data_IF_663823815440
#
_entry.id   IF_663823815440
#
_cell.length_a   1.000
_cell.length_b   1.000
_cell.length_c   1.000
_cell.angle_alpha   90.00
_cell.angle_beta   90.00
_cell.angle_gamma   90.00
#
_symmetry.space_group_name_H-M   'P 1'
#
loop_
_entity.id
_entity.type
_entity.pdbx_description
1 polymer ?
#
# COMPACT_ATOMS: atom_id res chain seq x y z
N UNK A 1 2.99 8.52 6.76
CA UNK A 1 3.47 7.77 7.79
C UNK A 1 2.88 7.26 8.47
N UNK A 2 2.76 7.89 9.63
CA UNK A 2 1.71 6.82 10.87
C UNK A 2 0.39 5.66 9.87
N UNK A 3 -0.39 5.94 9.04
CA UNK A 3 -1.21 5.88 8.27
C UNK A 3 -0.93 4.43 7.54
N UNK A 4 0.26 4.87 7.04
CA UNK A 4 1.31 3.20 6.28
C UNK A 4 1.81 2.29 7.21
N UNK A 5 1.71 2.05 8.96
CA UNK A 5 2.42 1.39 9.43
C UNK A 5 1.38 0.32 10.43
N UNK A 6 1.61 -0.85 9.96
CA UNK A 6 2.79 -1.33 9.05
C UNK A 6 2.27 -1.67 7.72
N UNK A 7 1.49 -1.35 6.86
CA UNK A 7 0.80 -1.17 6.28
C UNK A 7 -0.60 -2.37 6.35
N UNK A 8 -1.61 -1.60 7.65
CA UNK A 8 -2.51 -1.71 7.99
C UNK A 8 -3.73 -0.82 7.42
N UNK A 9 -3.85 -0.53 6.36
CA UNK A 9 -4.52 0.49 5.52
C UNK A 9 -5.30 -0.17 4.91
N UNK A 10 -6.25 0.82 3.76
CA UNK A 10 -7.26 0.14 2.98
C UNK A 10 -6.13 -0.10 1.71
N UNK A 11 -6.63 -0.73 1.11
CA UNK A 11 -6.43 -1.59 -0.50
C UNK A 11 -7.03 -1.49 -1.66
N UNK A 12 -6.67 -0.38 -2.46
CA UNK A 12 -7.76 -0.60 -3.83
C UNK A 12 -6.97 -1.20 -5.13
N UNK A 13 -7.49 -2.74 -5.63
CA UNK A 13 -7.13 -2.99 -6.59
C UNK A 13 -7.16 -2.59 -8.04
N UNK A 14 -6.73 -1.81 -8.83
CA UNK A 14 -6.96 -1.49 -9.78
C UNK A 14 -5.82 -1.79 -11.02
N UNK A 15 -5.41 -1.15 -12.02
CA UNK A 15 -4.16 -1.63 -13.02
C UNK A 15 -3.19 -1.05 -12.21
N UNK A 16 -3.21 -0.16 -11.42
CA UNK A 16 -2.56 0.37 -10.15
C UNK A 16 -2.72 0.11 -9.01
N UNK A 17 -2.34 -0.67 -8.11
CA UNK A 17 -2.53 -0.97 -7.05
C UNK A 17 -2.53 0.16 -5.63
N UNK A 18 -3.16 0.51 -5.16
CA UNK A 18 -2.82 1.96 -4.36
C UNK A 18 -3.51 2.02 -2.40
N UNK A 19 -3.58 2.79 -1.99
CA UNK A 19 -3.56 2.86 -0.79
C UNK A 19 -4.42 4.47 -0.61
N UNK A 20 -5.96 4.65 -1.07
CA UNK A 20 -5.93 6.21 -0.97
C UNK A 20 -6.21 6.65 0.25
N UNK A 21 -6.32 5.61 1.46
CA UNK A 21 -6.46 6.25 2.74
C UNK A 21 -5.01 7.12 3.09
N UNK A 22 -4.01 6.89 3.01
CA UNK A 22 -2.96 7.82 2.31
C UNK A 22 -2.61 9.21 1.96
N UNK A 23 -4.05 9.49 1.64
CA UNK A 23 -4.36 10.88 1.76
C UNK A 23 -4.58 12.08 2.42
N UNK A 24 -5.13 10.98 3.47
CA UNK A 24 -5.40 11.67 5.37
C UNK A 24 -4.67 12.23 5.77
N UNK A 25 -3.14 12.03 5.73
CA UNK A 25 -2.37 12.83 6.28
C UNK A 25 -2.32 14.24 6.03
N UNK A 26 -2.23 14.78 4.77
CA UNK A 26 -2.01 15.73 4.54
C UNK A 26 -3.90 16.51 4.66
N UNK A 27 -4.73 15.97 4.39
CA UNK A 27 -6.33 16.32 4.80
C UNK A 27 -6.54 16.95 6.34
N UNK A 28 -6.15 15.98 7.31
CA UNK A 28 -6.41 15.82 8.36
C UNK A 28 -5.55 16.98 9.36
N UNK A 29 -4.00 17.23 8.36
CA UNK A 29 -3.27 17.91 8.87
C UNK A 29 -3.83 19.77 8.22
N UNK A 30 -3.89 19.94 7.40
CA UNK A 30 -4.93 20.95 6.39
C UNK A 30 -6.25 21.51 7.05
N UNK A 31 -6.90 20.28 7.69
CA UNK A 31 -8.20 21.19 8.24
C UNK A 31 -8.27 20.88 9.25
N UNK A 32 -6.75 20.40 10.39
CA UNK A 32 -6.23 20.85 11.87
C UNK A 32 -6.08 22.66 11.72
N UNK A 33 -5.06 22.61 11.09
CA UNK A 33 -4.40 24.05 10.83
C UNK A 33 -5.25 25.32 10.17
N UNK A 34 -6.54 24.63 9.43
CA UNK A 34 -7.70 25.55 9.46
C UNK A 34 -8.76 26.03 10.53
N UNK A 35 -9.19 25.02 10.70
CA UNK A 35 -9.82 24.90 12.47
C UNK A 35 -8.96 25.97 13.17
N UNK A 36 -8.11 25.99 13.45
CA UNK A 36 -7.25 26.67 14.60
C UNK A 36 -7.15 27.72 14.28
N UNK A 37 -6.74 28.22 12.79
CA UNK A 37 -6.77 29.57 12.20
C UNK A 37 -8.08 30.24 12.20
N UNK A 38 -8.92 29.70 12.01
CA UNK A 38 -10.30 30.20 11.86
C UNK A 38 -11.00 30.42 13.28
N UNK A 39 -10.51 29.45 14.04
CA UNK A 39 -11.16 29.98 15.75
C UNK A 39 -10.56 30.61 16.22
N UNK A 40 -9.09 31.38 15.94
CA UNK A 40 -8.27 32.60 16.56
C UNK A 40 -8.68 33.43 15.91
N UNK A 41 -9.46 33.52 14.52
CA UNK A 41 -9.96 35.21 13.95
C UNK A 41 -11.71 34.98 14.54
N UNK A 42 -12.10 34.28 15.68
CA UNK A 42 -13.43 34.18 16.16
C UNK A 42 -14.28 33.08 15.14
N UNK A 43 -13.72 32.78 14.28
CA UNK A 43 -14.57 31.38 13.25
C UNK A 43 -15.07 30.34 14.05
N UNK A 44 -15.23 29.70 13.51
CA UNK A 44 -15.92 28.71 13.72
C UNK A 44 -15.05 27.39 13.24
N UNK A 45 -14.52 26.05 13.94
CA UNK A 45 -14.14 25.09 13.48
C UNK A 45 -14.29 24.48 11.99
N UNK A 46 -13.79 23.58 11.39
CA UNK A 46 -14.67 22.71 10.59
C UNK A 46 -14.72 21.28 10.55
N UNK A 47 -16.21 20.83 10.18
CA UNK A 47 -16.61 19.97 10.65
C UNK A 47 -15.91 18.61 10.31
N UNK A 48 -15.99 17.61 11.34
CA UNK A 48 -15.36 16.15 10.51
C UNK A 48 -16.30 15.98 9.46
N UNK A 49 -17.48 16.10 8.75
CA UNK A 49 -17.71 15.94 7.56
C UNK A 49 -17.10 16.16 6.47
N UNK A 50 -16.56 17.42 6.86
CA UNK A 50 -15.55 18.62 6.03
C UNK A 50 -13.99 17.52 5.62
N UNK A 51 -13.86 16.81 6.60
CA UNK A 51 -12.69 15.51 6.57
C UNK A 51 -12.69 14.46 5.88
N UNK A 52 -14.34 14.23 5.84
CA UNK A 52 -15.02 12.40 5.42
C UNK A 52 -15.08 13.46 4.03
N UNK A 53 -15.74 13.95 3.47
CA UNK A 53 -15.71 14.34 2.49
C UNK A 53 -14.66 14.77 1.69
N UNK A 54 -13.34 15.32 2.47
CA UNK A 54 -12.47 15.19 1.07
C UNK A 54 -11.40 14.31 1.00
N UNK A 55 -11.42 12.74 1.92
CA UNK A 55 -11.40 11.67 2.33
C UNK A 55 -12.05 11.07 0.87
N UNK A 56 -13.31 11.19 1.00
CA UNK A 56 -14.12 10.47 0.05
C UNK A 56 -13.96 10.97 -1.73
N UNK A 57 -13.60 12.74 -1.62
CA UNK A 57 -13.00 12.88 -3.00
C UNK A 57 -11.49 12.35 -3.22
N UNK A 58 -10.90 12.36 -2.38
CA UNK A 58 -9.33 12.01 -2.73
C UNK A 58 -9.54 10.29 -2.99
N UNK A 59 -9.90 9.45 -2.57
CA UNK A 59 -10.02 8.43 -2.59
C UNK A 59 -10.63 7.87 -4.14
N UNK A 60 -11.72 8.72 -4.57
CA UNK A 60 -12.02 8.66 -6.11
C UNK A 60 -11.83 9.00 -7.28
N UNK A 61 -10.48 10.87 -7.01
CA UNK A 61 -9.58 10.81 -7.26
C UNK A 61 -8.37 10.27 -7.91
N UNK A 62 -7.63 9.36 -6.82
CA UNK A 62 -6.62 8.46 -7.18
C UNK A 62 -7.32 7.28 -7.51
N UNK A 63 -8.53 6.80 -6.79
CA UNK A 63 -8.90 5.46 -7.81
C UNK A 63 -9.04 5.14 -9.00
N UNK A 64 -10.04 6.48 -9.37
CA UNK A 64 -10.33 6.66 -10.55
C UNK A 64 -9.14 6.47 -11.68
N UNK A 65 -8.04 7.29 -11.32
CA UNK A 65 -7.04 7.21 -11.96
C UNK A 65 -6.03 6.27 -11.92
N UNK A 66 -6.20 5.51 -10.77
CA UNK A 66 -5.21 4.00 -10.68
C UNK A 66 -6.06 2.59 -11.52
N UNK A 67 -7.56 3.21 -12.03
CA UNK A 67 -8.67 2.18 -12.42
C UNK A 67 -7.84 1.28 -13.74
N UNK A 68 -7.23 2.38 -14.60
CA UNK A 68 -7.26 2.09 -16.06
C UNK A 68 -5.43 2.25 -16.36
N UNK A 69 -4.87 2.98 -15.92
CA UNK A 69 -3.31 4.03 -15.59
C UNK A 69 -2.53 3.08 -14.93
N UNK A 70 -1.58 2.13 -15.31
CA UNK A 70 -0.42 1.48 -14.33
C UNK A 70 0.79 2.62 -14.46
N UNK A 71 1.08 3.30 -13.12
CA UNK A 71 2.27 4.16 -13.04
C UNK A 71 3.67 2.57 -13.30
N UNK A 72 3.00 1.62 -12.23
CA UNK A 72 3.98 0.46 -12.29
C UNK A 72 4.77 0.61 -13.54
N UNK A 73 4.10 -0.33 -14.29
CA UNK A 73 4.47 -0.78 -15.79
C UNK A 73 5.46 0.19 -16.34
N UNK A 74 5.56 2.35 -15.98
CA UNK A 74 6.54 2.83 -16.47
C UNK A 74 7.59 2.94 -15.34
N UNK A 75 7.44 2.61 -14.33
CA UNK A 75 8.50 2.49 -13.20
C UNK A 75 8.07 3.43 -12.60
N UNK A 76 7.11 3.86 -11.93
CA UNK A 76 6.61 4.81 -10.95
C UNK A 76 5.77 4.79 -9.91
N UNK A 77 6.06 4.73 -8.45
CA UNK A 77 5.33 4.35 -7.47
C UNK A 77 3.95 4.77 -7.69
N UNK A 78 3.09 4.38 -6.91
CA UNK A 78 1.95 4.54 -6.82
C UNK A 78 1.41 5.93 -5.99
N UNK A 79 2.13 6.10 -5.23
CA UNK A 79 2.38 7.76 -4.60
C UNK A 79 2.54 8.69 -5.61
N UNK A 80 2.67 8.57 -6.80
CA UNK A 80 2.39 10.04 -7.73
C UNK A 80 0.52 10.21 -7.50
N UNK A 81 -0.10 9.24 -7.55
CA UNK A 81 -1.53 9.20 -7.31
C UNK A 81 -1.87 9.99 -6.18
N UNK A 82 -1.27 9.52 -4.83
CA UNK A 82 -1.77 10.27 -3.81
C UNK A 82 -1.26 11.62 -3.54
N UNK A 83 -0.11 12.32 -4.22
CA UNK A 83 0.50 13.54 -4.61
C UNK A 83 -0.79 14.16 -5.13
N UNK A 84 -1.36 13.92 -6.42
CA UNK A 84 -2.11 14.30 -7.22
C UNK A 84 -3.78 14.87 -6.32
N UNK A 85 -3.97 14.12 -5.31
CA UNK A 85 -5.40 13.38 -5.48
C UNK A 85 -5.48 14.16 -3.91
N UNK A 86 -4.37 14.52 -3.23
CA UNK A 86 -3.51 14.86 -1.99
C UNK A 86 -3.83 17.14 -2.15
N UNK A 87 -3.34 17.07 -3.40
CA UNK A 87 -3.24 18.58 -4.02
C UNK A 87 -4.35 18.82 -4.39
N UNK A 88 -5.27 18.21 -5.16
CA UNK A 88 -6.38 18.78 -5.23
C UNK A 88 -7.77 18.90 -3.97
N UNK A 89 -7.72 17.93 -3.28
CA UNK A 89 -8.36 18.15 -1.90
C UNK A 89 -7.83 19.20 -1.00
N UNK A 90 -6.72 19.19 -0.66
CA UNK A 90 -5.95 20.16 -0.08
C UNK A 90 -5.81 21.58 -0.84
N UNK A 91 -6.33 21.74 -1.78
CA UNK A 91 -6.06 23.06 -2.56
C UNK A 91 -7.73 23.81 -2.29
N UNK A 92 -8.92 22.32 -2.50
CA UNK A 92 -10.23 22.99 -2.57
C UNK A 92 -10.18 23.25 -0.66
N UNK A 93 -9.96 22.83 0.22
CA UNK A 93 -10.03 22.89 1.68
C UNK A 93 -9.42 24.07 1.79
N UNK A 94 -8.18 24.53 1.46
CA UNK A 94 -7.71 25.74 1.42
C UNK A 94 -8.51 27.03 0.81
N UNK A 95 -9.82 26.84 0.02
CA UNK A 95 -10.09 28.03 -0.86
C UNK A 95 -10.04 27.72 -2.06
N UNK A 96 -8.86 27.28 -2.49
CA UNK A 96 -8.37 27.65 -4.34
C UNK A 96 -9.40 27.88 -5.42
N UNK A 97 -8.98 29.38 -5.97
CA UNK A 97 -10.47 29.07 -7.02
C UNK A 97 -9.62 27.59 -8.26
N UNK A 98 -10.79 27.56 -9.62
CA UNK A 98 -10.48 26.59 -10.12
C UNK A 98 -9.47 26.48 -10.58
N UNK A 99 -9.04 28.14 -11.63
CA UNK A 99 -7.06 28.27 -11.80
C UNK A 99 -6.19 27.68 -11.17
N UNK A 100 -6.36 28.38 -9.84
CA UNK A 100 -5.33 27.91 -8.62
C UNK A 100 -4.95 26.57 -8.29
N UNK A 101 -6.45 25.60 -8.70
CA UNK A 101 -6.14 24.51 -8.76
C UNK A 101 -5.68 23.55 -9.67
N UNK A 102 -6.28 24.35 -10.68
CA UNK A 102 -5.25 23.37 -12.33
C UNK A 102 -3.60 23.70 -11.99
N UNK A 103 -3.27 25.26 -11.44
CA UNK A 103 -2.27 25.17 -11.41
C UNK A 103 -1.37 24.46 -10.10
N UNK A 104 -1.95 24.46 -9.17
CA UNK A 104 -1.34 23.06 -8.14
C UNK A 104 -1.02 21.98 -8.49
N UNK A 105 -2.23 21.29 -9.53
CA UNK A 105 -2.37 19.63 -10.23
C UNK A 105 -1.30 19.91 -10.71
N UNK A 106 -1.12 20.85 -12.15
CA UNK A 106 0.04 20.88 -12.92
C UNK A 106 1.56 20.31 -12.45
N UNK A 107 1.58 21.51 -11.24
CA UNK A 107 2.80 21.38 -10.54
C UNK A 107 3.13 19.77 -9.81
N UNK A 108 1.72 19.26 -9.11
CA UNK A 108 2.05 18.31 -8.68
C UNK A 108 2.75 16.73 -9.76
N UNK A 109 2.30 17.12 -10.98
CA UNK A 109 2.80 16.03 -12.18
C UNK A 109 4.79 17.11 -12.80
N UNK A 110 4.89 18.26 -12.75
CA UNK A 110 5.67 18.87 -12.60
C UNK A 110 6.83 18.12 -11.63
N UNK A 111 6.61 18.31 -10.64
CA UNK A 111 7.57 18.40 -9.35
C UNK A 111 7.80 16.61 -8.80
N UNK A 112 9.03 16.22 -8.69
CA UNK A 112 9.64 15.46 -8.02
C UNK A 112 8.63 13.89 -8.28
N UNK A 113 8.42 12.99 -9.31
CA UNK A 113 7.72 12.17 -9.67
C UNK A 113 9.07 10.82 -8.70
N UNK A 114 7.89 10.11 -8.05
CA UNK A 114 8.67 8.82 -7.34
C UNK A 114 8.49 7.51 -8.01
N UNK A 115 9.98 7.29 -8.38
CA UNK A 115 10.48 5.97 -8.65
C UNK A 115 9.95 4.55 -7.79
N UNK A 116 9.78 3.35 -8.78
CA UNK A 116 8.74 2.46 -7.92
C UNK A 116 10.62 1.08 -7.32
N UNK A 117 11.94 1.38 -7.54
CA UNK A 117 13.18 0.66 -7.04
C UNK A 117 12.60 0.21 -5.67
N UNK A 118 12.39 1.29 -4.56
CA UNK A 118 12.31 0.90 -3.01
C UNK A 118 10.66 -0.22 -2.56
N UNK A 119 9.96 -0.68 -3.78
CA UNK A 119 8.88 -1.37 -3.88
C UNK A 119 9.52 -3.49 -4.08
N UNK A 120 10.39 -3.62 -4.25
CA UNK A 120 11.40 -4.68 -4.97
C UNK A 120 11.83 -5.24 -3.78
N UNK A 121 12.46 -6.37 -3.53
CA UNK A 121 13.25 -7.01 -3.08
C UNK A 121 14.38 -6.78 -3.91
N UNK A 122 15.69 -6.82 -3.46
CA UNK A 122 15.72 -6.41 -2.21
C UNK A 122 16.05 -5.14 -1.14
N UNK A 123 15.30 -4.14 -2.57
CA UNK A 123 15.49 -2.59 -2.06
C UNK A 123 14.37 -2.39 -1.19
N UNK A 124 13.45 -2.95 -0.75
CA UNK A 124 12.68 -2.51 0.29
C UNK A 124 12.87 -2.46 1.52
N UNK A 125 12.23 -1.65 2.02
CA UNK A 125 12.85 -0.50 3.29
C UNK A 125 12.04 0.48 4.13
N UNK A 126 12.95 1.30 5.20
CA UNK A 126 11.68 2.26 6.11
C UNK A 126 10.98 3.42 4.87
N UNK A 127 11.61 3.25 3.88
CA UNK A 127 11.01 4.34 3.02
C UNK A 127 9.55 4.17 2.00
N UNK A 128 9.80 2.89 2.54
CA UNK A 128 8.16 2.04 2.19
C UNK A 128 7.30 3.03 3.19
N UNK A 129 7.30 2.85 4.22
CA UNK A 129 6.59 3.89 5.32
C UNK A 129 6.34 5.28 4.89
N UNK A 130 6.81 5.99 4.81
CA UNK A 130 7.04 7.40 4.73
C UNK A 130 6.83 7.95 3.13
N UNK A 131 6.89 6.93 2.09
CA UNK A 131 6.97 7.78 1.01
C UNK A 131 5.41 8.04 0.53
N UNK A 132 4.14 7.94 1.28
CA UNK A 132 2.95 8.50 1.18
C UNK A 132 3.06 9.78 1.95
N UNK A 133 3.56 9.55 3.03
CA UNK A 133 3.50 11.22 4.25
C UNK A 133 4.46 11.75 3.36
N UNK A 134 5.70 11.51 2.52
CA UNK A 134 6.54 12.48 1.49
C UNK A 134 5.64 13.34 0.32
N UNK A 135 4.89 12.32 -0.23
CA UNK A 135 3.55 12.60 -0.87
C UNK A 135 2.78 13.45 -0.71
N UNK A 136 2.23 13.59 0.42
CA UNK A 136 1.19 14.36 0.96
C UNK A 136 1.28 15.60 1.30
N UNK A 137 2.40 15.52 2.08
CA UNK A 137 3.25 16.65 2.43
C UNK A 137 3.98 17.84 1.49
N UNK A 138 4.40 17.23 0.32
CA UNK A 138 4.51 17.92 -1.16
C UNK A 138 3.32 18.24 -1.36
N UNK A 139 2.38 17.51 -1.28
CA UNK A 139 0.77 18.01 -1.91
C UNK A 139 0.41 19.34 -1.51
N UNK A 140 0.52 19.30 -0.33
CA UNK A 140 0.15 20.36 0.69
C UNK A 140 1.06 21.77 0.72
N UNK A 141 2.19 21.60 0.09
CA UNK A 141 3.45 22.32 -0.06
C UNK A 141 2.78 23.50 -1.58
N UNK A 142 2.71 22.08 -2.22
CA UNK A 142 2.29 22.90 -3.77
C UNK A 142 0.78 23.59 -4.13
N UNK A 143 -0.12 23.38 -2.89
CA UNK A 143 -1.00 23.92 -2.90
C UNK A 143 -0.96 25.55 -2.44
N UNK A 144 -0.09 25.57 -1.17
CA UNK A 144 0.18 26.58 -0.14
C UNK A 144 1.25 27.62 -1.54
N UNK A 145 2.20 26.84 -2.41
CA UNK A 145 2.37 27.63 -3.09
C UNK A 145 1.59 28.28 -4.46
N UNK A 146 0.69 27.42 -5.17
CA UNK A 146 -0.65 27.85 -6.18
C UNK A 146 -1.19 28.83 -5.33
N UNK A 147 -1.70 29.04 -4.16
CA UNK A 147 -2.11 29.64 -3.07
C UNK A 147 -1.86 31.58 -3.26
N UNK A 148 -0.48 31.16 -2.92
CA UNK A 148 0.35 32.75 -3.21
C UNK A 148 0.76 33.08 -4.73
N UNK A 149 -0.26 32.81 -5.35
CA UNK A 149 -0.16 33.49 -7.16
C UNK A 149 0.70 32.95 -8.00
N UNK A 150 1.89 31.87 -7.24
CA UNK A 150 2.88 31.12 -8.53
C UNK A 150 1.77 30.33 -9.51
N UNK A 151 2.23 30.49 -10.52
CA UNK A 151 2.21 29.85 -12.16
C UNK A 151 1.80 28.19 -11.73
N UNK A 152 1.17 27.82 -13.17
CA UNK A 152 1.48 26.82 -13.43
C UNK A 152 1.69 26.02 -14.70
N UNK A 153 1.24 24.82 -14.90
CA UNK A 153 1.63 24.87 -16.33
C UNK A 153 0.56 23.88 -16.99
N UNK A 154 -0.70 24.43 -17.56
CA UNK A 154 -1.98 23.27 -17.94
C UNK A 154 -1.82 22.21 -18.59
N UNK A 155 -0.80 22.63 -19.79
CA UNK A 155 -0.33 21.33 -20.45
C UNK A 155 0.81 20.46 -20.13
N UNK A 156 0.85 20.17 -18.64
CA UNK A 156 2.00 19.51 -18.45
C UNK A 156 1.99 18.12 -18.49
N UNK A 157 0.65 17.75 -19.01
CA UNK A 157 0.41 16.33 -19.54
C UNK A 157 0.99 15.96 -20.85
N UNK A 158 0.47 16.61 -21.79
CA UNK A 158 -0.16 16.71 -23.28
C UNK A 158 1.02 17.77 -23.74
N UNK A 159 2.08 18.93 -22.99
CA UNK A 159 3.44 19.03 -23.69
C UNK A 159 4.14 18.21 -24.77
N UNK A 160 4.19 18.07 -26.30
CA UNK A 160 4.95 17.06 -26.76
C UNK A 160 6.23 17.61 -26.89
N UNK A 161 6.96 16.23 -26.27
CA UNK A 161 8.81 15.77 -25.87
C UNK A 161 8.73 16.17 -24.77
N UNK A 162 7.99 17.38 -24.23
CA UNK A 162 8.14 17.56 -22.79
C UNK A 162 7.60 16.89 -21.76
N UNK A 163 5.60 17.30 -21.97
CA UNK A 163 4.70 16.21 -21.10
C UNK A 163 4.74 15.37 -20.60
N UNK A 164 4.16 14.98 -19.10
CA UNK A 164 4.18 13.42 -18.59
C UNK A 164 3.99 12.32 -19.45
N UNK A 165 2.74 12.54 -20.06
CA UNK A 165 2.82 11.52 -21.14
C UNK A 165 4.11 10.95 -21.79
N UNK A 166 4.89 12.12 -22.52
CA UNK A 166 5.76 11.51 -23.51
C UNK A 166 7.15 11.48 -22.94
N UNK A 167 7.48 11.97 -21.25
CA UNK A 167 8.54 11.94 -20.54
C UNK A 167 8.51 10.60 -20.40
N UNK A 168 7.37 10.43 -19.24
CA UNK A 168 7.42 9.49 -18.48
C UNK A 168 6.09 8.29 -18.69
N UNK A 169 5.17 8.45 -19.34
CA UNK A 169 4.46 7.28 -19.86
C UNK A 169 4.06 7.08 -20.94
N UNK A 170 5.41 6.59 -21.58
CA UNK A 170 5.41 6.04 -23.36
C UNK A 170 5.00 6.95 -24.24
N UNK A 171 4.69 7.93 -24.31
CA UNK A 171 3.58 8.48 -25.17
C UNK A 171 1.74 8.47 -24.70
N UNK A 172 1.64 7.47 -23.74
CA UNK A 172 0.31 6.84 -23.60
C UNK A 172 -0.27 8.00 -22.76
N UNK A 173 -1.76 8.40 -23.40
CA UNK A 173 -2.67 9.26 -22.53
C UNK A 173 -3.49 8.30 -21.52
N UNK A 174 -3.77 9.18 -19.95
CA UNK A 174 -4.14 8.52 -19.22
C UNK A 174 -5.89 7.91 -19.77
N UNK A 175 -6.44 7.00 -19.55
CA UNK A 175 -7.72 6.61 -19.43
C UNK A 175 -8.49 6.32 -18.87
N UNK A 176 -10.17 7.01 -18.84
CA UNK A 176 -11.22 7.37 -17.52
C UNK A 176 -12.38 6.58 -18.53
N UNK A 177 -12.39 5.61 -17.97
CA UNK A 177 -14.10 4.74 -18.40
C UNK A 177 -15.06 5.32 -17.30
N UNK A 178 -14.81 5.78 -16.26
CA UNK A 178 -15.90 6.37 -15.77
C UNK A 178 -15.76 7.87 -15.18
N UNK A 179 -17.09 8.52 -14.85
CA UNK A 179 -16.87 9.84 -14.32
C UNK A 179 -16.60 10.11 -12.89
N UNK A 180 -16.10 10.82 -11.73
CA UNK A 180 -16.14 10.79 -10.76
C UNK A 180 -17.58 10.96 -9.72
N UNK A 181 -17.11 9.70 -8.58
CA UNK A 181 -18.54 9.71 -8.00
C UNK A 181 -18.33 9.20 -6.71
N UNK A 182 -17.95 8.06 -6.24
CA UNK A 182 -18.27 7.07 -4.75
C UNK A 182 -17.72 5.83 -5.11
N UNK A 183 -17.77 5.73 -6.44
CA UNK A 183 -17.51 4.16 -6.30
C UNK A 183 -15.99 3.71 -6.21
N UNK A 184 -15.23 4.10 -5.28
CA UNK A 184 -14.05 3.91 -5.10
C UNK A 184 -14.32 3.66 -3.63
N UNK A 185 -14.46 4.71 -3.28
CA UNK A 185 -15.46 4.18 -1.53
C UNK A 185 -16.30 2.98 -1.74
N UNK A 186 -16.96 2.98 -2.05
CA UNK A 186 -17.89 1.46 -2.56
C UNK A 186 -16.94 0.24 -2.28
N UNK A 187 -16.06 0.33 -3.40
CA UNK A 187 -15.13 -1.05 -3.54
C UNK A 187 -13.76 -1.51 -3.17
N UNK A 188 -13.46 -0.16 -1.87
CA UNK A 188 -11.92 0.05 -1.48
C UNK A 188 -12.28 -1.66 -0.55
N UNK A 189 -10.93 -2.25 -0.54
CA UNK A 189 -10.57 -3.44 0.21
C UNK A 189 -9.78 -2.86 1.76
N UNK A 190 -10.52 -3.66 3.01
CA UNK A 190 -10.26 -3.16 4.03
C UNK A 190 -9.48 -4.44 4.57
N UNK A 191 -7.75 -4.35 5.36
CA UNK A 191 -7.62 -5.25 5.89
C UNK A 191 -8.07 -5.20 7.70
N UNK A 192 -8.83 -6.58 7.77
CA UNK A 192 -9.40 -6.02 9.38
C UNK A 192 -8.88 -7.28 10.08
N UNK A 193 -8.30 -8.20 9.41
CA UNK A 193 -7.77 -9.74 9.93
C UNK A 193 -6.67 -9.20 10.76
N UNK A 194 -5.29 -9.09 10.13
CA UNK A 194 -4.30 -8.87 10.20
C UNK A 194 -3.37 -7.47 10.23
N UNK A 195 -2.34 -6.86 10.65
CA UNK A 195 -1.50 -5.95 9.81
C UNK A 195 -0.21 -6.72 9.10
N UNK A 196 -0.62 -6.96 7.60
CA UNK A 196 0.44 -7.41 7.05
C UNK A 196 0.49 -7.17 5.63
N UNK A 197 1.72 -7.10 4.30
CA UNK A 197 1.65 -6.78 3.39
C UNK A 197 0.18 -7.63 2.40
N UNK A 198 -0.49 -7.11 1.23
CA UNK A 198 -1.98 -7.52 0.88
C UNK A 198 -1.79 -8.84 0.67
N UNK A 199 -0.43 -9.05 -0.20
CA UNK A 199 -0.23 -10.38 -0.94
C UNK A 199 0.09 -11.15 0.09
N UNK A 200 0.45 -11.25 1.62
CA UNK A 200 0.87 -12.05 2.67
C UNK A 200 -0.76 -12.52 3.49
N UNK A 201 -1.63 -11.77 3.50
CA UNK A 201 -2.72 -11.64 3.60
C UNK A 201 -2.98 -13.52 3.85
N UNK A 202 -3.76 -14.20 3.11
CA UNK A 202 -4.22 -15.39 3.23
C UNK A 202 -2.72 -16.47 3.53
N UNK A 203 -1.18 -16.07 3.46
CA UNK A 203 -0.42 -16.81 3.98
C UNK A 203 -0.40 -16.92 5.21
N UNK A 204 -0.81 -15.90 5.78
CA UNK A 204 -0.82 -15.39 7.44
C UNK A 204 -1.87 -16.37 8.12
N UNK A 205 -2.89 -16.28 7.14
CA UNK A 205 -4.35 -16.62 7.65
C UNK A 205 -4.16 -18.60 7.86
N UNK A 206 -3.73 -18.93 6.69
CA UNK A 206 -2.88 -20.49 6.24
C UNK A 206 -2.11 -20.84 7.92
N UNK A 207 -1.13 -20.15 8.11
CA UNK A 207 0.15 -20.29 9.08
C UNK A 207 -0.76 -20.43 10.33
N UNK A 208 -1.59 -19.64 10.64
CA UNK A 208 -2.97 -20.31 11.84
C UNK A 208 -3.54 -20.79 12.03
N UNK A 209 -3.85 -21.45 10.79
CA UNK A 209 -4.49 -23.11 10.83
C UNK A 209 -3.54 -23.92 11.13
N UNK A 210 -2.80 -23.44 10.33
CA UNK A 210 -1.24 -24.78 10.52
C UNK A 210 -0.70 -24.69 12.15
N UNK A 211 -0.49 -23.60 12.80
CA UNK A 211 -0.42 -23.31 14.26
C UNK A 211 -1.25 -24.31 15.03
N UNK A 212 -2.62 -24.19 14.66
CA UNK A 212 -3.66 -24.54 15.68
C UNK A 212 -3.45 -26.62 15.31
N UNK A 213 -3.08 -26.69 14.13
CA UNK A 213 -3.19 -27.93 13.40
C UNK A 213 -2.03 -29.21 14.38
N UNK A 214 -0.47 -27.96 14.60
CA UNK A 214 0.54 -28.35 14.45
C UNK A 214 0.14 -28.89 16.52
N UNK A 215 -0.63 -27.66 17.12
CA UNK A 215 -0.90 -28.16 18.77
C UNK A 215 -1.65 -29.30 18.93
N UNK A 216 -3.03 -29.28 17.62
CA UNK A 216 -3.93 -30.78 17.70
C UNK A 216 -2.98 -32.19 17.70
N UNK A 217 -1.86 -32.01 17.31
CA UNK A 217 -1.05 -33.29 17.00
C UNK A 217 -0.02 -32.92 18.12
N UNK A 218 0.42 -32.55 18.87
CA UNK A 218 1.19 -32.62 20.15
C UNK A 218 2.77 -32.10 19.72
N UNK A 219 2.64 -31.35 18.24
CA UNK A 219 3.62 -30.74 18.03
C UNK A 219 3.88 -29.36 17.92
N UNK A 220 4.96 -28.59 18.15
CA UNK A 220 5.50 -27.60 17.79
C UNK A 220 6.16 -26.82 16.85
N UNK A 221 6.27 -25.96 16.24
CA UNK A 221 7.29 -25.07 15.24
C UNK A 221 8.64 -25.54 15.29
N UNK A 222 9.16 -26.26 16.62
CA UNK A 222 10.43 -27.00 16.72
C UNK A 222 10.30 -28.15 15.73
N UNK A 223 9.18 -28.71 15.59
CA UNK A 223 9.34 -30.38 14.81
C UNK A 223 9.60 -29.66 12.80
N UNK A 224 9.21 -28.17 12.78
CA UNK A 224 9.09 -28.25 11.44
C UNK A 224 10.45 -28.59 11.11
N UNK A 225 10.60 -28.82 9.66
CA UNK A 225 11.97 -28.84 8.61
C UNK A 225 11.94 -28.46 7.70
N UNK A 226 10.69 -28.22 7.35
CA UNK A 226 10.43 -27.42 5.47
C UNK A 226 9.13 -26.60 5.67
N UNK A 227 8.81 -25.59 5.42
CA UNK A 227 7.89 -25.48 4.72
C UNK A 227 7.55 -24.34 2.98
N UNK A 228 7.08 -25.13 2.71
CA UNK A 228 6.87 -24.78 1.00
C UNK A 228 5.38 -23.85 1.19
N UNK A 229 5.75 -22.47 0.53
CA UNK A 229 4.56 -21.32 0.44
C UNK A 229 4.81 -21.51 -0.93
N UNK A 230 3.63 -21.60 -2.08
CA UNK A 230 2.88 -21.80 -2.95
C UNK A 230 1.64 -20.46 -3.22
N UNK A 231 2.45 -19.36 -4.61
CA UNK A 231 1.96 -18.25 -4.23
C UNK A 231 1.90 -17.44 -5.80
N UNK A 232 1.20 -16.68 -5.80
CA UNK A 232 1.73 -15.94 -7.22
C UNK A 232 3.09 -14.94 -7.13
N UNK A 233 2.99 -15.07 -8.88
CA UNK A 233 4.41 -13.96 -9.17
C UNK A 233 4.49 -13.14 -8.39
N UNK A 234 3.40 -12.01 -8.16
CA UNK A 234 3.85 -10.79 -7.31
C UNK A 234 4.23 -10.83 -6.08
N UNK A 235 3.60 -11.74 -5.50
CA UNK A 235 4.09 -12.43 -4.36
C UNK A 235 5.69 -12.25 -4.06
N UNK A 236 6.53 -13.59 -5.28
CA UNK A 236 7.17 -13.38 -4.75
C UNK A 236 8.30 -12.62 -5.34
N UNK A 237 8.28 -11.66 -6.56
CA UNK A 237 8.69 -10.55 -6.93
C UNK A 237 8.65 -9.27 -5.58
N UNK A 238 7.39 -9.19 -5.01
CA UNK A 238 7.47 -8.14 -3.89
C UNK A 238 8.17 -8.46 -2.44
N UNK A 239 7.84 -9.44 -1.92
CA UNK A 239 7.60 -10.14 -0.55
C UNK A 239 8.84 -11.57 -0.08
N UNK A 240 8.93 -11.92 -1.55
CA UNK A 240 9.91 -12.69 -0.65
C UNK A 240 11.29 -12.34 -0.77
N UNK A 241 11.83 -12.28 0.55
CA UNK A 241 12.58 -11.34 1.19
C UNK A 241 13.58 -12.39 1.99
N UNK A 242 14.87 -12.81 1.48
CA UNK A 242 15.94 -13.69 2.18
C UNK A 242 16.80 -12.74 3.04
N UNK A 243 17.22 -13.43 3.88
CA UNK A 243 18.30 -12.45 4.75
C UNK A 243 17.84 -11.52 5.52
N UNK A 244 18.65 -10.85 6.68
CA UNK A 244 18.57 -9.97 8.09
C UNK A 244 17.04 -9.21 7.78
N UNK A 245 16.15 -8.90 8.55
CA UNK A 245 15.44 -7.72 8.48
C UNK A 245 15.35 -6.90 9.59
N UNK A 246 15.97 -5.68 9.74
CA UNK A 246 16.26 -4.60 10.32
C UNK A 246 15.57 -3.70 10.90
N UNK A 247 13.98 -3.69 10.32
CA UNK A 247 13.17 -2.90 11.35
C UNK A 247 11.94 -3.57 10.34
N UNK A 248 10.71 -2.49 11.10
CA UNK A 248 9.15 -2.68 11.16
C UNK A 248 9.00 -2.91 9.72
N UNK A 249 9.06 -2.07 8.82
CA UNK A 249 8.78 -2.10 7.28
C UNK A 249 9.64 -3.50 6.63
N UNK A 250 10.94 -3.62 6.81
CA UNK A 250 11.48 -5.34 6.11
C UNK A 250 10.60 -6.31 6.62
N UNK A 251 10.20 -6.41 8.15
CA UNK A 251 9.27 -7.80 8.45
C UNK A 251 7.65 -7.59 7.43
N UNK A 252 7.01 -6.35 7.73
CA UNK A 252 5.55 -6.21 6.96
C UNK A 252 5.74 -6.66 5.44
N UNK A 253 7.08 -6.69 5.01
CA UNK A 253 7.46 -7.11 3.70
C UNK A 253 8.21 -8.13 3.26
N UNK A 254 7.82 -9.29 4.16
CA UNK A 254 8.91 -10.61 3.71
C UNK A 254 7.65 -11.68 4.18
N UNK A 255 6.98 -12.53 3.28
CA UNK A 255 6.35 -13.28 3.32
C UNK A 255 6.49 -14.04 4.38
N UNK A 256 8.09 -14.83 4.51
CA UNK A 256 8.72 -15.63 5.47
C UNK A 256 8.39 -15.59 6.99
N UNK A 257 8.64 -13.64 7.17
CA UNK A 257 8.52 -13.41 8.92
C UNK A 257 6.66 -13.19 8.70
N UNK A 258 5.95 -12.90 7.83
CA UNK A 258 4.82 -12.76 8.04
C UNK A 258 3.79 -14.29 8.15
N UNK A 259 4.44 -15.79 7.75
CA UNK A 259 4.02 -17.00 8.22
C UNK A 259 4.65 -17.47 9.53
N UNK A 260 6.29 -17.34 9.60
CA UNK A 260 6.99 -17.53 10.79
C UNK A 260 6.05 -17.10 12.22
N UNK A 261 5.50 -15.46 12.44
CA UNK A 261 5.11 -15.43 13.74
C UNK A 261 3.61 -16.16 13.99
N UNK A 262 2.63 -15.96 12.87
CA UNK A 262 1.16 -16.88 13.23
C UNK A 262 1.49 -18.07 13.29
N UNK A 263 2.87 -19.06 12.39
CA UNK A 263 2.94 -20.03 12.94
C UNK A 263 3.53 -20.79 14.25
N UNK A 264 4.54 -19.44 15.11
CA UNK A 264 4.88 -19.84 16.05
C UNK A 264 3.58 -18.86 17.42
N UNK A 265 2.74 -18.46 17.16
CA UNK A 265 2.67 -17.49 18.45
C UNK A 265 0.88 -17.66 17.96
N UNK A 266 0.44 -18.19 17.21
CA UNK A 266 -1.26 -18.32 16.24
C UNK A 266 -1.63 -17.18 16.48
N UNK A 267 -0.88 -15.90 16.14
CA UNK A 267 -1.37 -14.60 16.07
C UNK A 267 -0.56 -13.83 15.56
N UNK A 268 -0.75 -12.79 14.88
CA UNK A 268 -0.24 -11.63 13.74
C UNK A 268 -0.78 -10.56 14.03
N UNK A 269 0.23 -9.21 15.25
CA UNK A 269 -0.42 -8.31 15.35
C UNK A 269 0.60 -7.26 14.97
N UNK A 270 0.17 -6.04 15.28
CA UNK A 270 1.31 -4.82 14.90
C UNK A 270 2.65 -4.40 15.92
N UNK A 271 2.56 -5.02 17.24
CA UNK A 271 3.38 -5.18 18.06
C UNK A 271 4.49 -6.63 17.73
N UNK A 272 3.82 -7.14 16.89
CA UNK A 272 5.33 -8.69 16.12
C UNK A 272 5.89 -8.62 15.47
N UNK A 273 5.89 -7.11 14.84
CA UNK A 273 6.66 -6.35 13.79
C UNK A 273 7.85 -5.47 14.45
N UNK A 274 7.26 -5.07 15.89
CA UNK A 274 8.65 -4.53 16.77
C UNK A 274 9.72 -5.12 17.12
N UNK A 275 10.56 -4.87 17.26
CA UNK A 275 12.06 -5.19 17.52
C UNK A 275 12.03 -6.19 19.00
N UNK A 276 11.30 -5.70 19.91
CA UNK A 276 11.03 -6.89 20.87
C UNK A 276 10.31 -7.92 20.71
N UNK A 277 9.57 -8.36 19.94
CA UNK A 277 9.14 -10.00 19.30
C UNK A 277 10.53 -10.02 18.23
N UNK A 278 10.84 -9.38 17.15
CA UNK A 278 11.66 -10.01 16.08
C UNK A 278 13.29 -10.33 16.39
N UNK A 279 13.53 -9.99 17.68
CA UNK A 279 14.85 -10.74 18.14
C UNK A 279 14.28 -12.44 18.58
N UNK A 280 13.49 -12.50 18.53
CA UNK A 280 13.41 -14.39 19.00
C UNK A 280 14.02 -14.94 17.96
N UNK A 281 14.98 -15.50 18.22
CA UNK A 281 15.75 -16.37 17.05
C UNK A 281 14.91 -17.84 16.29
N UNK A 282 13.88 -17.92 17.02
CA UNK A 282 12.90 -18.98 16.23
C UNK A 282 12.39 -18.81 15.13
N UNK A 283 12.10 -16.79 15.00
CA UNK A 283 11.42 -16.58 13.51
C UNK A 283 12.07 -16.69 12.63
N UNK A 284 14.01 -16.07 12.85
CA UNK A 284 14.68 -16.42 11.56
C UNK A 284 14.94 -17.73 11.32
N UNK A 285 15.18 -19.02 12.72
CA UNK A 285 15.16 -20.27 11.99
C UNK A 285 14.19 -20.89 11.38
N UNK A 286 12.50 -20.54 11.54
CA UNK A 286 11.78 -20.73 10.93
C UNK A 286 11.90 -20.27 9.23
N UNK A 287 12.43 -18.51 9.44
CA UNK A 287 12.05 -18.36 7.67
C UNK A 287 13.04 -19.00 6.63
N UNK A 288 14.32 -19.07 7.15
CA UNK A 288 15.50 -20.57 6.38
C UNK A 288 15.08 -21.65 5.86
N UNK A 289 13.90 -22.32 6.37
CA UNK A 289 13.22 -23.21 6.44
C UNK A 289 12.48 -23.29 4.99
N UNK A 290 11.60 -22.21 4.95
CA UNK A 290 10.74 -21.75 3.93
C UNK A 290 11.38 -21.20 2.95
N UNK A 291 10.28 -22.30 1.28
CA UNK A 291 10.66 -21.33 0.30
C UNK A 291 9.14 -21.06 -0.46
N UNK A 292 9.46 -19.96 -1.18
CA UNK A 292 8.15 -19.58 -2.63
C UNK A 292 8.47 -20.03 -3.65
N UNK A 293 7.38 -20.92 -4.56
CA UNK A 293 6.97 -21.32 -5.09
C UNK A 293 5.94 -20.96 -5.77
N UNK A 294 6.32 -20.25 -7.33
CA UNK A 294 5.34 -20.32 -8.00
C UNK A 294 3.97 -21.19 -8.21
N UNK A 295 2.73 -20.71 -8.18
CA UNK A 295 1.73 -21.59 -8.77
C UNK A 295 0.95 -20.24 -10.06
N UNK A 296 0.79 -20.89 -11.49
CA UNK A 296 0.65 -20.26 -12.13
C UNK A 296 -1.12 -19.75 -12.65
N UNK A 297 -1.51 -21.02 -11.88
CA UNK A 297 -3.07 -20.59 -11.59
C UNK A 297 -3.42 -19.89 -10.39
N UNK A 298 -2.72 -19.63 -9.23
CA UNK A 298 -2.32 -18.15 -8.86
C UNK A 298 -2.29 -16.94 -9.23
N UNK A 299 -1.10 -16.73 -10.23
CA UNK A 299 -0.87 -15.57 -11.03
C UNK A 299 -1.77 -15.33 -12.02
N UNK A 300 -2.50 -16.29 -12.87
CA UNK A 300 -3.28 -16.19 -13.51
C UNK A 300 -4.91 -15.57 -12.97
N UNK A 301 -5.08 -16.36 -11.51
CA UNK A 301 -6.05 -15.39 -11.20
C UNK A 301 -5.75 -14.31 -10.26
N UNK A 302 -4.47 -13.74 -10.12
CA UNK A 302 -4.63 -12.77 -9.38
C UNK A 302 -4.46 -11.51 -10.14
N UNK A 303 -4.08 -11.61 -12.07
CA UNK A 303 -4.14 -10.87 -12.71
C UNK A 303 -5.71 -10.88 -13.53
N UNK A 304 -6.73 -11.80 -13.36
CA UNK A 304 -7.47 -12.02 -13.66
C UNK A 304 -9.06 -10.72 -12.94
N UNK A 305 -8.81 -9.08 -13.76
CA UNK A 305 -10.20 -8.30 -12.95
C UNK A 305 -11.22 -8.83 -12.13
N UNK A 306 -11.80 -9.70 -12.87
CA UNK A 306 -13.12 -10.47 -12.29
C UNK A 306 -12.89 -11.42 -10.51
N UNK A 307 -11.57 -11.59 -10.82
CA UNK A 307 -11.35 -12.07 -9.28
C UNK A 307 -9.84 -11.37 -8.30
N UNK A 308 -9.09 -10.95 -8.85
CA UNK A 308 -8.12 -10.45 -8.39
C UNK A 308 -7.32 -11.51 -7.25
N UNK A 309 -7.68 -12.57 -7.39
CA UNK A 309 -6.98 -13.62 -5.87
C UNK A 309 -5.80 -12.96 -5.23
N UNK A 310 -5.59 -13.43 -4.23
CA UNK A 310 -4.19 -13.04 -3.67
C UNK A 310 -3.82 -15.26 -2.78
N UNK A 311 -4.52 -15.80 -3.77
CA UNK A 311 -4.01 -17.42 -3.13
C UNK A 311 -2.86 -17.01 -2.85
N UNK A 312 -2.76 -18.28 -1.54
CA UNK A 312 -1.63 -18.71 -0.78
C UNK A 312 -1.96 -20.53 -0.56
N UNK A 313 -1.39 -21.05 -0.57
CA UNK A 313 -0.80 -22.14 0.03
C UNK A 313 0.62 -22.72 0.32
N UNK A 314 0.01 -23.31 2.03
CA UNK A 314 1.20 -23.71 2.84
C UNK A 314 1.58 -25.21 3.12
N UNK A 315 2.31 -25.73 2.94
CA UNK A 315 2.81 -27.43 3.11
C UNK A 315 3.85 -27.20 4.24
N UNK A 316 3.43 -28.01 5.40
CA UNK A 316 4.48 -28.28 6.26
C UNK A 316 5.07 -29.57 6.45
N UNK A 317 6.09 -29.49 6.33
CA UNK A 317 7.20 -31.42 6.66
C UNK A 317 7.38 -31.10 8.12
N UNK A 318 7.28 -32.31 8.76
CA UNK A 318 8.13 -32.53 9.90
C UNK A 318 8.95 -33.46 10.49
N UNK A 319 9.67 -33.32 11.24
CA UNK A 319 11.25 -33.95 11.48
C UNK A 319 10.76 -35.84 11.71
N UNK A 320 9.83 -35.82 12.33
CA UNK A 320 9.06 -37.57 12.53
C UNK A 320 8.78 -38.19 10.70
N UNK A 321 9.19 -36.91 9.72
CA UNK A 321 8.70 -37.54 8.08
C UNK A 321 7.32 -37.21 7.84
N UNK A 322 6.50 -37.07 8.81
CA UNK A 322 4.62 -36.80 8.39
C UNK A 322 5.11 -35.48 7.97
N UNK A 323 3.87 -35.34 7.07
CA UNK A 323 3.49 -33.69 6.55
C UNK A 323 2.12 -33.21 6.65
N UNK A 324 1.69 -32.31 7.07
CA UNK A 324 0.53 -31.71 7.05
C UNK A 324 0.09 -31.45 6.39
N UNK A 325 -1.68 -31.96 6.38
CA UNK A 325 -2.60 -31.45 4.85
C UNK A 325 -2.21 -30.04 4.39
N UNK A 326 -1.86 -29.77 3.36
CA UNK A 326 -1.91 -28.51 2.53
C UNK A 326 -2.93 -27.06 3.17
N UNK A 327 -2.66 -25.92 3.45
CA UNK A 327 -3.99 -25.08 4.22
C UNK A 327 -3.94 -24.20 2.86
N UNK A 328 -4.71 -23.94 1.88
CA UNK A 328 -4.83 -23.53 0.88
C UNK A 328 -5.63 -22.41 1.19
N UNK A 329 -5.46 -20.68 0.93
CA UNK A 329 -6.55 -19.86 1.37
C UNK A 329 -6.32 -19.07 0.54
N UNK A 330 -7.67 -18.36 -0.04
CA UNK A 330 -7.71 -17.46 -1.46
C UNK A 330 -8.90 -16.27 -0.74
#
# INVERSE_FOLDING_TARGET
TMIRWPDFNDTWLAAEWGHPSDNLGGILATADWLSRMQVAKGGRSLKASAVLEAMIMAHEIQGILALENSFNKVGLDHVILVKVASTAVVGKLLGLSRSELINAISLAFVDGQALRTYRHAPNTGSRKSWAAGDATSRAVRLALIAQSGEMGYPSVLTAPGWGFYDVLFKGQSFSFQRPYGSYVMENILFKISFPAEFHAQTAAEAAMILHAELLSRGKTAADVVRITIRTHEAAIRIIDKKGPLHNPADRDHCIQYMVAVPLLFGRLTAEDYEDAVAVDIRIDWLREKMSCVEDPQFTKDYHDPSKRSIANALTVELADGSILPEVLVE
#
